data_IF_288831464808
#
_entry.id   IF_288831464808
#
_cell.length_a   1.000
_cell.length_b   1.000
_cell.length_c   1.000
_cell.angle_alpha   90.00
_cell.angle_beta   90.00
_cell.angle_gamma   90.00
#
_symmetry.space_group_name_H-M   'P 1'
#
loop_
_entity.id
_entity.type
_entity.pdbx_description
1 polymer ?
#
# COMPACT_ATOMS: atom_id res chain seq x y z
N UNK A 1 8.61 -11.53 -1.11
CA UNK A 1 7.23 -11.54 -0.99
C UNK A 1 6.60 -10.82 -2.86
N UNK A 2 5.40 -11.28 -2.82
CA UNK A 2 4.06 -10.75 -3.71
C UNK A 2 3.97 -9.02 -3.80
N UNK A 3 3.85 -8.19 -2.65
CA UNK A 3 3.90 -7.19 -2.88
C UNK A 3 4.92 -6.55 -3.16
N UNK A 4 5.61 -6.81 -2.05
CA UNK A 4 7.04 -5.77 -2.71
C UNK A 4 7.89 -6.01 -3.77
N UNK A 5 7.54 -6.84 -4.38
CA UNK A 5 8.04 -7.16 -6.22
C UNK A 5 7.03 -6.12 -7.29
N UNK A 6 5.90 -6.21 -6.66
CA UNK A 6 4.64 -5.25 -7.36
C UNK A 6 5.23 -3.84 -6.93
N UNK A 7 5.33 -3.56 -6.01
CA UNK A 7 5.90 -2.08 -6.17
C UNK A 7 7.52 -1.73 -6.91
N UNK A 8 8.17 -3.00 -6.49
CA UNK A 8 9.38 -2.68 -7.51
C UNK A 8 9.11 -2.67 -8.74
N UNK A 9 8.44 -3.34 -9.82
CA UNK A 9 7.83 -3.35 -10.84
C UNK A 9 7.53 -1.84 -12.06
N UNK A 10 7.17 -1.09 -10.91
CA UNK A 10 6.34 -0.10 -11.33
C UNK A 10 6.85 1.23 -10.68
N UNK A 11 8.68 0.70 -10.95
CA UNK A 11 10.14 1.94 -11.13
C UNK A 11 9.28 2.75 -9.99
N UNK A 12 9.54 2.81 -8.75
CA UNK A 12 9.40 3.52 -7.64
C UNK A 12 11.06 3.45 -7.16
N UNK A 13 11.68 4.27 -6.71
CA UNK A 13 12.96 4.70 -5.09
C UNK A 13 12.67 3.86 -4.44
N UNK A 14 13.77 3.55 -4.03
CA UNK A 14 13.83 2.50 -2.48
C UNK A 14 13.23 2.92 -1.70
N UNK A 15 13.26 4.15 -1.69
CA UNK A 15 12.66 4.73 -0.17
C UNK A 15 11.11 4.91 -0.37
N UNK A 16 10.27 5.00 -1.52
CA UNK A 16 9.34 5.30 -1.86
C UNK A 16 8.44 3.66 -1.74
N UNK A 17 9.67 2.72 -2.00
CA UNK A 17 9.17 1.10 -1.95
C UNK A 17 8.98 1.17 -0.16
N UNK A 18 10.00 1.64 0.59
CA UNK A 18 10.03 1.47 1.63
C UNK A 18 8.96 1.83 2.43
N UNK A 19 8.48 3.19 1.89
CA UNK A 19 7.08 4.03 2.64
C UNK A 19 5.82 3.02 2.18
N UNK A 20 5.74 2.89 1.05
CA UNK A 20 4.65 1.66 0.47
C UNK A 20 4.68 0.70 1.35
N UNK A 21 5.74 0.04 1.50
CA UNK A 21 5.51 -1.37 1.99
C UNK A 21 4.94 -1.35 3.81
N UNK A 22 5.62 0.00 4.36
CA UNK A 22 5.11 0.57 5.90
C UNK A 22 3.40 0.81 5.44
N UNK A 23 2.90 1.52 4.41
CA UNK A 23 1.44 2.04 4.59
C UNK A 23 1.02 0.81 4.57
N UNK A 24 1.01 -0.24 3.35
CA UNK A 24 0.38 -1.65 2.83
C UNK A 24 0.03 -2.00 4.20
N UNK A 25 1.38 -2.70 4.70
CA UNK A 25 1.14 -3.16 6.18
C UNK A 25 0.64 -2.55 7.08
N UNK A 26 0.44 -1.57 7.14
CA UNK A 26 -0.68 -0.61 8.41
C UNK A 26 -1.95 -0.92 7.96
N UNK A 27 -2.16 -0.50 7.03
CA UNK A 27 -3.85 -0.89 6.35
C UNK A 27 -3.96 -2.14 6.73
N UNK A 28 -3.26 -2.97 5.73
CA UNK A 28 -3.51 -4.09 6.07
C UNK A 28 -4.02 -4.56 7.37
N UNK A 29 -3.27 -4.12 8.61
CA UNK A 29 -3.33 -4.67 9.94
C UNK A 29 -4.81 -4.06 10.28
N UNK A 30 -5.08 -2.48 10.25
CA UNK A 30 -6.27 -2.13 10.51
C UNK A 30 -7.60 -2.58 9.49
N UNK A 31 -7.54 -3.07 8.97
CA UNK A 31 -9.00 -3.62 7.85
C UNK A 31 -8.81 -4.80 8.69
N UNK A 32 -8.04 -6.12 9.25
CA UNK A 32 -8.05 -7.14 9.43
C UNK A 32 -7.62 -7.94 8.29
N UNK A 33 -6.95 -7.67 7.31
CA UNK A 33 -6.67 -8.22 6.05
C UNK A 33 -6.33 -9.32 6.33
N UNK A 34 -6.76 -10.15 5.57
CA UNK A 34 -5.54 -11.91 6.16
C UNK A 34 -4.21 -11.90 5.20
N UNK A 35 -3.47 -12.16 5.45
CA UNK A 35 -2.52 -12.59 4.72
C UNK A 35 -2.56 -13.41 3.41
N UNK A 36 -3.63 -14.75 3.64
CA UNK A 36 -4.45 -15.54 2.99
C UNK A 36 -5.28 -15.20 1.88
N UNK A 37 -5.26 -13.86 2.47
CA UNK A 37 -6.69 -13.09 1.57
C UNK A 37 -6.37 -12.39 0.54
N UNK A 38 -6.06 -13.08 -1.03
CA UNK A 38 -5.19 -12.09 -1.80
C UNK A 38 -6.16 -11.17 -2.35
N UNK A 39 -6.93 -11.69 -2.69
CA UNK A 39 -7.99 -10.59 -3.53
C UNK A 39 -8.39 -9.34 -2.38
N UNK A 40 -8.11 -9.36 -0.94
CA UNK A 40 -8.20 -7.97 -0.22
C UNK A 40 -7.09 -7.39 -0.51
N UNK A 41 -6.03 -8.09 -0.48
CA UNK A 41 -5.01 -7.71 -0.76
C UNK A 41 -3.83 -7.14 -1.53
N UNK A 42 -4.65 -7.21 -2.63
CA UNK A 42 -4.31 -6.61 -3.91
C UNK A 42 -4.88 -5.28 -4.20
N UNK A 43 -6.35 -5.49 -3.50
CA UNK A 43 -7.04 -3.93 -3.60
C UNK A 43 -6.06 -3.04 -2.89
N UNK A 44 -5.38 -3.63 -1.86
CA UNK A 44 -4.81 -2.72 -0.80
C UNK A 44 -3.64 -1.81 -1.67
N UNK A 45 -2.68 -2.81 -2.17
CA UNK A 45 -1.57 -2.66 -2.90
C UNK A 45 -1.77 -1.81 -4.26
N UNK A 46 -2.80 -2.24 -4.56
CA UNK A 46 -3.27 -1.24 -6.07
C UNK A 46 -3.75 0.32 -5.39
N UNK A 47 -3.96 0.36 -3.95
CA UNK A 47 -4.76 1.91 -3.75
C UNK A 47 -3.21 2.66 -3.10
N UNK A 48 -2.40 1.60 -2.23
CA UNK A 48 -0.70 2.34 -1.90
C UNK A 48 -0.32 2.76 -3.30
N UNK A 49 -0.40 2.07 -4.30
CA UNK A 49 0.39 2.29 -5.68
C UNK A 49 -0.54 3.32 -6.34
N UNK A 50 -1.32 3.76 -6.18
CA UNK A 50 -2.46 4.25 -7.08
C UNK A 50 -1.82 5.77 -6.00
N UNK A 51 -1.64 6.28 -4.62
CA UNK A 51 -2.08 7.38 -3.74
C UNK A 51 -0.11 7.45 -4.01
N UNK A 52 1.14 6.45 -4.27
CA UNK A 52 1.96 7.03 -4.35
C UNK A 52 2.47 7.41 -5.63
N UNK A 53 1.78 7.04 -6.78
CA UNK A 53 2.14 7.92 -7.79
C UNK A 53 1.66 8.94 -7.92
N UNK A 54 0.92 9.35 -7.20
CA UNK A 54 0.55 10.68 -7.16
C UNK A 54 1.56 11.75 -6.33
N UNK A 55 2.70 10.74 -5.83
CA UNK A 55 3.65 11.53 -4.79
C UNK A 55 3.71 11.80 -3.85
N UNK A 56 2.40 11.16 -3.12
CA UNK A 56 2.48 10.76 -1.59
C UNK A 56 3.68 10.35 -1.04
N UNK A 57 4.77 10.33 -0.21
CA UNK A 57 5.73 9.72 0.42
C UNK A 57 5.96 9.84 1.88
N UNK A 58 4.78 10.71 2.73
CA UNK A 58 4.73 10.49 3.89
C UNK A 58 4.17 9.12 4.49
N UNK A 59 4.19 7.70 5.26
CA UNK A 59 3.70 6.97 5.21
C UNK A 59 2.37 6.79 6.27
N UNK A 60 2.40 8.18 7.05
CA UNK A 60 1.25 8.07 7.81
C UNK A 60 0.55 8.67 6.63
N UNK A 61 0.38 9.63 5.81
CA UNK A 61 -0.54 10.71 4.82
C UNK A 61 -0.69 8.90 4.25
N UNK A 62 -0.13 8.82 3.81
CA UNK A 62 -0.46 7.35 2.59
C UNK A 62 -1.47 6.46 2.82
N UNK A 63 -0.99 5.88 4.07
CA UNK A 63 -1.79 5.16 5.18
C UNK A 63 -3.05 5.75 5.20
N UNK A 64 -3.51 6.79 5.94
CA UNK A 64 -5.25 7.36 5.99
C UNK A 64 -5.28 7.87 4.84
N UNK A 65 -4.82 7.88 3.73
CA UNK A 65 -5.03 8.07 2.45
C UNK A 65 -6.22 6.80 1.98
N UNK A 66 -5.12 6.12 1.93
CA UNK A 66 -5.74 4.75 1.49
C UNK A 66 -6.82 4.13 2.29
N UNK A 67 -6.66 4.42 3.40
CA UNK A 67 -7.85 3.88 4.49
C UNK A 67 -9.14 4.28 4.43
N UNK A 68 -8.96 5.69 4.05
CA UNK A 68 -10.26 6.38 3.88
C UNK A 68 -10.77 6.35 2.33
N UNK A 69 -9.84 5.62 1.26
CA UNK A 69 -10.18 5.45 0.33
C UNK A 69 -11.35 4.08 -0.24
N UNK A 70 -10.53 3.55 0.95
CA UNK A 70 -11.25 1.91 0.87
C UNK A 70 -12.37 1.81 2.67
N UNK A 71 -12.06 2.77 2.68
CA UNK A 71 -13.59 2.53 3.94
C UNK A 71 -14.78 3.40 3.34
N UNK A 72 -14.52 4.20 2.03
CA UNK A 72 -15.98 5.09 1.92
C UNK A 72 -16.52 4.26 0.72
#
# INVERSE_FOLDING_TARGET
MTVYRLFKNKAFEPEAITVMSSAYADVCRKLGVRADNRSEADVVAKKVIEFAQRGERDPVRLRESVLQALQT
#
